data_IF_895828003644
#
_entry.id   IF_895828003644
#
_cell.length_a   1.000
_cell.length_b   1.000
_cell.length_c   1.000
_cell.angle_alpha   90.00
_cell.angle_beta   90.00
_cell.angle_gamma   90.00
#
_symmetry.space_group_name_H-M   'P 1'
#
loop_
_entity.id
_entity.type
_entity.pdbx_description
1 polymer ?
#
# COMPACT_ATOMS: atom_id res chain seq x y z
N UNK A 1 28.06 -26.03 -9.20
CA UNK A 1 27.08 -24.97 -9.42
C UNK A 1 25.58 -24.27 -9.18
N UNK A 2 24.57 -25.77 -9.36
CA UNK A 2 23.99 -26.06 -9.49
C UNK A 2 23.19 -25.81 -7.96
N UNK A 3 23.41 -25.52 -7.03
CA UNK A 3 23.37 -25.70 -5.63
C UNK A 3 22.14 -24.67 -5.09
N UNK A 4 22.89 -23.45 -5.75
CA UNK A 4 22.19 -22.00 -5.34
C UNK A 4 20.56 -22.13 -6.21
N UNK A 5 20.63 -22.60 -7.27
CA UNK A 5 19.42 -22.73 -8.08
C UNK A 5 18.53 -23.36 -7.49
N UNK A 6 18.91 -24.79 -6.76
CA UNK A 6 17.55 -25.70 -6.61
C UNK A 6 17.91 -25.23 -5.26
N UNK A 7 18.12 -23.95 -4.56
CA UNK A 7 17.88 -23.46 -2.76
C UNK A 7 16.50 -22.39 -3.47
N UNK A 8 17.06 -21.57 -4.46
CA UNK A 8 15.76 -21.16 -4.75
C UNK A 8 14.37 -21.50 -5.61
N UNK A 9 14.91 -22.58 -6.43
CA UNK A 9 13.44 -23.80 -6.40
C UNK A 9 12.78 -23.98 -5.83
N UNK A 10 13.52 -24.73 -4.24
CA UNK A 10 12.96 -25.13 -3.34
C UNK A 10 11.93 -23.75 -2.69
N UNK A 11 12.50 -22.71 -2.46
CA UNK A 11 12.35 -21.78 -1.90
C UNK A 11 10.54 -21.08 -2.74
N UNK A 12 10.74 -21.11 -4.05
CA UNK A 12 9.84 -20.87 -4.93
C UNK A 12 8.69 -21.77 -5.10
N UNK A 13 9.09 -23.44 -4.27
CA UNK A 13 8.14 -24.43 -4.18
C UNK A 13 6.84 -23.73 -2.30
N UNK A 14 7.13 -22.92 -1.96
CA UNK A 14 6.33 -22.70 -1.06
C UNK A 14 5.10 -21.89 -1.38
N UNK A 15 4.25 -22.55 -0.78
CA UNK A 15 2.55 -21.99 -1.28
C UNK A 15 1.87 -20.46 -1.57
N UNK A 16 2.87 -19.79 -0.57
CA UNK A 16 3.03 -18.36 -0.75
C UNK A 16 3.52 -17.79 -1.94
N UNK A 17 4.51 -18.35 -1.83
CA UNK A 17 5.42 -17.99 -3.27
C UNK A 17 4.99 -18.32 -4.51
N UNK A 18 4.37 -19.48 -4.67
CA UNK A 18 3.57 -19.65 -6.10
C UNK A 18 2.40 -18.63 -6.99
N UNK A 19 1.87 -18.13 -5.10
CA UNK A 19 0.51 -17.56 -5.44
C UNK A 19 1.29 -16.62 -5.92
N UNK A 20 2.42 -15.89 -5.27
CA UNK A 20 2.89 -14.38 -5.88
C UNK A 20 3.27 -14.61 -7.20
N UNK A 21 4.07 -15.85 -7.51
CA UNK A 21 4.78 -16.28 -8.63
C UNK A 21 3.89 -16.53 -9.87
N UNK A 22 2.37 -16.56 -9.84
CA UNK A 22 1.65 -17.02 -10.51
C UNK A 22 0.91 -15.41 -11.17
N UNK A 23 0.70 -14.47 -10.08
CA UNK A 23 0.13 -13.31 -9.79
C UNK A 23 1.06 -12.46 -10.55
N UNK A 24 2.48 -12.86 -10.70
CA UNK A 24 3.55 -11.97 -11.35
C UNK A 24 3.30 -12.28 -12.87
N UNK A 25 3.08 -13.43 -13.01
CA UNK A 25 3.06 -14.50 -14.46
C UNK A 25 2.07 -13.55 -15.57
N UNK A 26 0.54 -13.35 -14.48
CA UNK A 26 -0.26 -12.62 -14.86
C UNK A 26 -0.16 -11.29 -15.53
N UNK A 27 0.44 -10.69 -14.52
CA UNK A 27 0.32 -9.20 -14.43
C UNK A 27 1.65 -8.83 -15.76
N UNK A 28 2.50 -10.31 -16.11
CA UNK A 28 3.30 -9.71 -16.71
C UNK A 28 2.87 -10.53 -18.71
N UNK A 29 1.52 -10.85 -18.61
CA UNK A 29 1.15 -11.38 -20.18
C UNK A 29 0.09 -10.14 -19.87
N UNK A 30 -0.51 -8.95 -18.97
CA UNK A 30 -0.84 -7.99 -19.08
C UNK A 30 0.19 -7.06 -19.68
N UNK A 31 1.36 -6.75 -19.28
CA UNK A 31 2.46 -5.94 -19.90
C UNK A 31 2.59 -6.21 -21.04
N UNK A 32 2.74 -7.60 -21.67
CA UNK A 32 3.44 -7.96 -22.66
C UNK A 32 2.62 -7.60 -23.88
N UNK A 33 1.14 -6.73 -23.56
CA UNK A 33 0.17 -5.92 -24.67
C UNK A 33 0.55 -4.41 -24.56
N UNK A 34 1.03 -3.93 -23.59
CA UNK A 34 0.90 -3.04 -23.74
C UNK A 34 2.58 -2.72 -24.29
N UNK A 35 3.28 -3.23 -23.69
CA UNK A 35 4.87 -3.63 -24.05
C UNK A 35 5.27 -3.80 -25.24
N UNK A 36 4.33 -4.32 -26.39
CA UNK A 36 4.35 -4.72 -27.52
C UNK A 36 4.68 -3.38 -27.99
N UNK A 37 4.01 -2.03 -28.17
CA UNK A 37 3.95 -0.90 -28.68
C UNK A 37 5.37 -0.87 -28.84
N UNK A 38 5.53 -0.32 -26.99
CA UNK A 38 6.90 0.19 -26.63
C UNK A 38 8.23 -0.25 -27.50
N UNK A 39 8.07 -1.79 -27.19
CA UNK A 39 9.26 -2.26 -27.77
C UNK A 39 9.06 -2.02 -29.48
N UNK A 40 7.99 -2.45 -30.39
CA UNK A 40 8.11 -1.63 -31.49
C UNK A 40 8.25 -0.31 -32.04
N UNK A 41 8.56 0.49 -30.92
CA UNK A 41 9.02 2.17 -30.98
C UNK A 41 10.08 2.27 -30.91
N UNK A 42 10.97 1.10 -30.38
CA UNK A 42 12.27 1.97 -30.07
C UNK A 42 12.71 0.28 -31.30
N UNK A 43 12.45 -0.91 -31.77
CA UNK A 43 12.65 -1.13 -32.69
C UNK A 43 13.13 -0.33 -33.66
N UNK A 44 11.63 0.48 -34.74
CA UNK A 44 11.67 1.36 -35.40
C UNK A 44 12.29 2.69 -35.61
N UNK A 45 12.42 2.94 -34.21
CA UNK A 45 13.66 3.87 -33.75
C UNK A 45 15.12 4.07 -34.15
N UNK A 46 15.21 2.49 -33.52
CA UNK A 46 16.60 2.02 -33.99
C UNK A 46 17.08 1.86 -34.97
N UNK A 47 15.75 1.50 -35.88
CA UNK A 47 16.16 1.05 -37.51
C UNK A 47 16.09 2.34 -38.56
N UNK A 48 15.63 3.35 -38.09
CA UNK A 48 15.72 4.99 -38.33
C UNK A 48 17.04 5.84 -37.92
N UNK A 49 17.10 5.30 -37.21
CA UNK A 49 18.57 5.80 -36.36
C UNK A 49 19.60 5.20 -36.84
N UNK A 50 19.82 3.78 -37.12
CA UNK A 50 20.75 3.22 -37.69
C UNK A 50 20.90 3.30 -39.17
N UNK A 51 19.80 3.68 -40.08
CA UNK A 51 19.95 4.40 -41.42
C UNK A 51 20.50 5.18 -41.63
N UNK A 52 19.92 6.25 -40.67
CA UNK A 52 19.87 7.93 -41.20
C UNK A 52 22.05 7.94 -40.71
N UNK A 53 22.13 7.19 -39.59
CA UNK A 53 23.87 7.35 -38.97
C UNK A 53 25.00 6.63 -40.11
N UNK A 54 24.19 5.66 -40.65
CA UNK A 54 25.22 4.66 -41.51
C UNK A 54 26.12 5.63 -42.75
N UNK A 55 25.60 6.92 -43.19
CA UNK A 55 26.19 7.21 -43.70
C UNK A 55 27.32 8.78 -43.16
N UNK A 56 27.11 8.88 -41.99
CA UNK A 56 27.63 9.97 -41.10
C UNK A 56 28.74 9.35 -39.99
N UNK A 57 29.96 9.35 -41.06
CA UNK A 57 31.12 9.01 -40.44
C UNK A 57 32.17 10.07 -39.38
N UNK A 58 31.48 11.75 -39.58
CA UNK A 58 31.97 12.52 -39.25
C UNK A 58 32.17 12.29 -38.08
N UNK A 59 33.49 13.00 -37.03
CA UNK A 59 34.08 12.62 -35.95
C UNK A 59 33.36 14.59 -34.91
N UNK A 60 33.81 13.94 -33.96
CA UNK A 60 33.20 15.35 -32.91
C UNK A 60 34.27 15.74 -32.50
N UNK A 61 34.19 17.08 -31.80
CA UNK A 61 35.08 18.35 -31.00
C UNK A 61 36.28 17.26 -30.37
N UNK A 62 35.64 16.12 -29.97
CA UNK A 62 36.83 15.64 -28.79
C UNK A 62 37.57 14.11 -29.95
N UNK A 63 37.12 14.05 -31.05
CA UNK A 63 37.79 12.55 -31.77
C UNK A 63 36.97 11.72 -31.55
N UNK A 64 35.72 11.73 -31.23
CA UNK A 64 34.63 10.55 -31.67
C UNK A 64 33.82 10.01 -32.26
N UNK A 65 33.57 9.70 -32.94
CA UNK A 65 32.53 9.17 -33.97
C UNK A 65 31.35 9.75 -33.43
N UNK A 66 30.67 10.23 -34.85
CA UNK A 66 29.27 11.02 -34.35
C UNK A 66 28.36 10.12 -34.16
N UNK A 67 28.21 9.12 -34.90
CA UNK A 67 27.27 7.65 -34.60
C UNK A 67 27.69 6.10 -34.05
N UNK A 68 28.27 7.39 -32.50
CA UNK A 68 28.72 6.01 -31.48
C UNK A 68 26.67 5.27 -30.84
N UNK A 69 26.91 3.99 -30.88
CA UNK A 69 26.02 3.37 -30.53
C UNK A 69 25.11 3.10 -31.48
N UNK A 70 25.20 3.40 -32.78
CA UNK A 70 24.05 3.42 -34.36
C UNK A 70 25.54 2.63 -35.35
N UNK A 71 26.09 2.47 -35.01
CA UNK A 71 27.44 1.74 -36.03
C UNK A 71 26.99 0.61 -36.75
N UNK A 72 26.04 -0.23 -36.30
CA UNK A 72 24.95 -1.70 -36.56
C UNK A 72 23.35 -1.26 -35.75
N UNK A 73 22.70 -2.19 -36.87
CA UNK A 73 21.46 -2.34 -35.60
C UNK A 73 21.54 -2.78 -34.61
N UNK A 74 22.40 -3.99 -34.19
CA UNK A 74 22.59 -4.32 -32.92
C UNK A 74 22.79 -3.27 -32.06
N UNK A 75 24.09 -2.39 -32.20
CA UNK A 75 24.09 -1.78 -31.30
C UNK A 75 22.89 -0.51 -31.25
N UNK A 76 22.35 -0.04 -32.24
CA UNK A 76 20.98 0.90 -32.47
C UNK A 76 20.06 0.43 -31.53
N UNK A 77 19.67 -0.72 -31.48
CA UNK A 77 18.77 -1.15 -30.42
C UNK A 77 18.99 -0.99 -28.84
N UNK A 78 20.40 -1.17 -28.89
CA UNK A 78 20.71 -1.05 -27.60
C UNK A 78 20.65 0.23 -27.15
N UNK A 79 21.43 1.09 -27.78
CA UNK A 79 21.38 2.46 -27.51
C UNK A 79 20.13 3.15 -27.65
N UNK A 80 19.22 2.68 -28.39
CA UNK A 80 17.45 3.11 -28.29
C UNK A 80 16.73 2.52 -27.07
N UNK A 81 17.28 1.44 -26.51
CA UNK A 81 16.48 0.74 -25.44
C UNK A 81 16.96 1.89 -24.60
N UNK A 82 18.05 1.92 -23.93
CA UNK A 82 19.23 2.27 -23.20
C UNK A 82 18.58 4.32 -23.20
N UNK A 83 18.55 4.67 -24.20
CA UNK A 83 17.75 5.90 -24.15
C UNK A 83 16.43 6.20 -23.92
N UNK A 84 15.93 5.23 -24.32
CA UNK A 84 14.26 5.06 -23.64
C UNK A 84 14.10 5.22 -22.14
N UNK A 85 15.30 4.22 -21.57
CA UNK A 85 14.78 4.01 -20.09
C UNK A 85 15.93 5.43 -19.31
N UNK A 86 16.22 6.70 -20.21
CA UNK A 86 17.06 7.84 -19.76
C UNK A 86 18.31 7.92 -19.18
N UNK A 87 19.20 6.35 -19.27
CA UNK A 87 20.30 6.51 -18.75
C UNK A 87 21.07 7.06 -19.51
N UNK A 88 21.45 7.42 -21.06
CA UNK A 88 22.33 7.81 -21.96
C UNK A 88 21.80 8.80 -22.90
N UNK A 89 20.83 9.13 -22.92
CA UNK A 89 20.35 10.60 -23.52
C UNK A 89 21.01 11.56 -23.58
N UNK A 90 21.70 12.34 -23.05
CA UNK A 90 22.83 13.35 -23.04
C UNK A 90 23.90 13.17 -24.15
N UNK A 91 24.82 11.87 -23.80
CA UNK A 91 26.03 11.11 -23.86
C UNK A 91 25.77 10.66 -25.57
N UNK A 92 24.88 10.39 -26.50
CA UNK A 92 24.27 10.30 -27.46
C UNK A 92 23.72 10.90 -28.50
N UNK A 93 22.36 11.89 -27.92
CA UNK A 93 22.09 12.91 -28.67
C UNK A 93 22.47 14.32 -28.90
N UNK A 94 23.43 14.72 -27.78
CA UNK A 94 24.67 15.84 -27.80
C UNK A 94 25.50 15.72 -29.32
N UNK A 95 26.39 14.61 -29.72
CA UNK A 95 27.26 14.65 -30.50
C UNK A 95 26.52 14.54 -32.01
N UNK A 96 25.27 14.11 -32.00
CA UNK A 96 24.45 14.41 -33.21
C UNK A 96 23.60 15.64 -33.39
N UNK A 97 23.47 16.23 -32.29
CA UNK A 97 22.90 17.27 -32.24
C UNK A 97 24.03 18.56 -32.63
N UNK A 98 24.54 18.39 -32.36
CA UNK A 98 26.13 19.17 -32.17
C UNK A 98 26.59 19.48 -34.20
N UNK A 99 26.75 18.41 -34.18
CA UNK A 99 27.01 17.92 -35.79
C UNK A 99 25.63 18.82 -36.74
N UNK A 100 24.28 18.60 -36.27
CA UNK A 100 23.24 19.30 -37.09
C UNK A 100 22.20 19.17 -36.13
N UNK A 101 21.31 20.75 -36.02
CA UNK A 101 20.51 20.78 -35.84
C UNK A 101 19.26 20.27 -35.98
N UNK A 102 18.82 19.45 -37.06
CA UNK A 102 17.76 18.91 -37.53
C UNK A 102 18.04 17.66 -37.29
N UNK A 103 18.97 16.69 -36.16
CA UNK A 103 18.87 15.34 -35.60
C UNK A 103 18.00 16.05 -34.64
N UNK A 104 17.51 17.37 -34.00
CA UNK A 104 16.38 17.08 -33.16
C UNK A 104 14.88 16.93 -33.75
N UNK A 105 14.87 16.66 -35.24
CA UNK A 105 13.55 16.34 -35.75
C UNK A 105 13.50 14.77 -35.48
N UNK A 106 14.10 13.70 -35.55
CA UNK A 106 14.50 12.59 -35.17
C UNK A 106 14.26 12.11 -33.70
N UNK A 107 15.32 12.53 -32.74
CA UNK A 107 15.19 12.52 -30.98
C UNK A 107 14.11 13.13 -30.75
N UNK A 108 13.58 14.78 -30.74
CA UNK A 108 12.12 14.67 -29.95
C UNK A 108 11.05 13.81 -30.57
N UNK A 109 10.26 12.87 -31.24
CA UNK A 109 9.50 12.57 -31.16
C UNK A 109 9.28 11.17 -30.40
N UNK A 110 10.62 10.70 -30.35
CA UNK A 110 11.13 9.60 -30.17
C UNK A 110 11.54 9.58 -28.10
N UNK A 111 11.51 10.41 -28.00
CA UNK A 111 11.90 11.00 -26.67
C UNK A 111 10.67 11.21 -26.33
N UNK A 112 9.27 12.16 -26.79
CA UNK A 112 7.86 12.04 -26.67
C UNK A 112 7.29 11.13 -26.81
N UNK A 113 7.72 10.28 -27.64
CA UNK A 113 6.39 9.06 -27.81
C UNK A 113 6.73 8.00 -26.96
N UNK A 114 7.92 7.68 -26.86
CA UNK A 114 8.69 6.02 -25.93
C UNK A 114 9.47 6.79 -24.58
N UNK A 115 9.70 7.64 -24.59
CA UNK A 115 9.83 7.75 -22.69
C UNK A 115 8.54 8.52 -21.86
N UNK A 116 7.80 9.33 -22.94
CA UNK A 116 6.73 10.29 -22.16
C UNK A 116 5.81 9.57 -22.13
N UNK A 117 5.31 8.96 -23.34
CA UNK A 117 3.81 8.53 -23.71
C UNK A 117 3.67 7.26 -23.27
N UNK A 118 4.22 6.03 -24.18
CA UNK A 118 4.63 4.73 -23.91
C UNK A 118 5.00 4.36 -22.29
N UNK A 119 6.11 4.95 -21.61
CA UNK A 119 6.31 4.37 -20.77
C UNK A 119 5.30 4.53 -19.66
N UNK A 120 4.52 5.83 -19.93
CA UNK A 120 3.12 6.51 -18.64
C UNK A 120 2.29 5.25 -19.32
N UNK A 121 2.03 5.17 -20.45
CA UNK A 121 0.47 3.93 -21.11
C UNK A 121 1.14 2.59 -20.28
N UNK A 122 2.65 2.18 -20.57
CA UNK A 122 2.83 0.72 -19.49
C UNK A 122 2.10 1.06 -18.19
N UNK A 123 3.11 1.99 -17.40
CA UNK A 123 2.96 2.12 -16.30
C UNK A 123 1.43 2.16 -15.53
N UNK A 124 0.41 2.60 -16.59
CA UNK A 124 -1.15 2.75 -16.37
C UNK A 124 -1.91 1.51 -16.89
N UNK A 125 -1.53 0.72 -17.52
CA UNK A 125 -2.02 -0.90 -17.88
C UNK A 125 -1.63 -1.48 -16.93
N UNK A 126 -0.20 -1.30 -16.14
CA UNK A 126 0.33 -2.11 -15.28
C UNK A 126 -0.45 -1.88 -13.73
N UNK A 127 -1.02 -0.45 -13.48
CA UNK A 127 -1.67 -0.46 -12.24
C UNK A 127 -2.71 -0.51 -12.20
N UNK A 128 -3.71 -0.34 -13.57
CA UNK A 128 -5.29 -0.99 -13.93
C UNK A 128 -5.17 -2.35 -13.73
N UNK A 129 -4.73 -3.14 -13.67
CA UNK A 129 -4.58 -5.09 -14.01
C UNK A 129 -4.14 -5.37 -12.39
N UNK A 130 -3.16 -4.42 -11.54
CA UNK A 130 -3.06 -4.93 -10.43
C UNK A 130 -4.40 -4.11 -9.52
N UNK A 131 -4.86 -3.10 -9.78
CA UNK A 131 -6.18 -2.65 -9.07
C UNK A 131 -7.22 -3.84 -9.13
N UNK A 132 -7.47 -4.21 -10.49
CA UNK A 132 -8.44 -5.15 -10.51
C UNK A 132 -8.33 -6.42 -10.06
N UNK A 133 -7.04 -7.54 -10.14
CA UNK A 133 -6.67 -7.99 -9.85
C UNK A 133 -6.63 -7.74 -7.75
N UNK A 134 -6.31 -6.90 -7.55
CA UNK A 134 -6.32 -6.49 -5.81
C UNK A 134 -7.78 -6.37 -5.59
N UNK A 135 -9.08 -5.72 -6.30
CA UNK A 135 -10.13 -5.87 -5.87
C UNK A 135 -11.13 -6.79 -5.55
N UNK A 136 -10.56 -7.66 -7.23
CA UNK A 136 -11.07 -9.34 -6.57
C UNK A 136 -10.81 -10.34 -6.08
N UNK A 137 -9.51 -9.88 -5.68
CA UNK A 137 -9.09 -10.68 -4.40
C UNK A 137 -9.84 -10.23 -3.20
N UNK A 138 -9.94 -9.36 -3.02
CA UNK A 138 -10.52 -9.10 -1.62
C UNK A 138 -12.06 -8.84 -1.62
N UNK A 139 -12.71 -8.99 -2.73
CA UNK A 139 -14.35 -9.27 -2.98
C UNK A 139 -13.69 -10.72 -2.80
N UNK A 140 -13.49 -11.62 -3.57
CA UNK A 140 -13.45 -12.94 -3.19
C UNK A 140 -12.72 -13.71 -2.01
N UNK A 141 -12.15 -12.69 -1.25
CA UNK A 141 -12.13 -13.11 0.51
C UNK A 141 -13.30 -12.67 0.91
N UNK A 142 -13.87 -11.76 1.10
CA UNK A 142 -15.04 -11.32 1.60
C UNK A 142 -16.56 -11.93 1.42
N UNK A 143 -16.76 -12.28 -0.08
CA UNK A 143 -17.58 -13.25 -0.25
C UNK A 143 -17.39 -14.42 0.78
N UNK A 144 -15.87 -15.17 0.50
CA UNK A 144 -16.19 -16.42 1.04
C UNK A 144 -15.75 -16.31 2.47
N UNK A 145 -15.67 -15.24 2.93
CA UNK A 145 -15.73 -14.73 4.46
C UNK A 145 -17.22 -14.37 4.93
N UNK A 146 -17.86 -13.96 3.61
CA UNK A 146 -19.37 -13.86 4.03
C UNK A 146 -20.51 -15.67 4.23
N UNK A 147 -19.65 -16.04 3.34
CA UNK A 147 -20.29 -17.48 3.37
C UNK A 147 -19.85 -18.47 4.15
N UNK A 148 -18.59 -18.10 5.18
CA UNK A 148 -18.55 -19.11 5.96
C UNK A 148 -18.70 -18.56 6.97
N UNK A 149 -19.12 -17.49 7.57
CA UNK A 149 -20.08 -17.02 8.43
C UNK A 149 -21.70 -17.34 8.45
N UNK A 150 -21.93 -17.36 7.26
CA UNK A 150 -23.40 -17.29 6.90
C UNK A 150 -23.64 -19.42 7.19
N UNK A 151 -22.69 -19.88 6.90
CA UNK A 151 -22.60 -21.69 7.29
C UNK A 151 -22.39 -21.81 8.78
N UNK A 152 -22.05 -21.32 9.32
CA UNK A 152 -22.12 -21.05 10.48
C UNK A 152 -23.37 -20.30 11.13
N UNK A 153 -23.84 -19.72 11.30
CA UNK A 153 -24.74 -18.92 11.53
C UNK A 153 -26.00 -20.17 11.06
N UNK A 154 -26.47 -20.78 10.49
CA UNK A 154 -27.34 -22.08 9.43
C UNK A 154 -26.94 -23.20 10.81
N UNK A 155 -25.86 -23.40 11.21
CA UNK A 155 -25.47 -24.68 12.41
C UNK A 155 -25.48 -24.06 13.74
N UNK A 156 -25.76 -22.79 14.06
CA UNK A 156 -26.25 -21.93 15.22
C UNK A 156 -27.66 -21.81 15.85
N UNK A 157 -28.43 -21.29 14.85
CA UNK A 157 -29.79 -21.45 14.66
C UNK A 157 -30.67 -22.24 15.12
N UNK A 158 -31.59 -21.26 15.78
CA UNK A 158 -32.78 -22.55 16.32
C UNK A 158 -33.96 -22.91 15.57
N UNK A 159 -34.74 -23.67 15.79
CA UNK A 159 -36.25 -23.82 14.45
C UNK A 159 -36.81 -22.31 14.05
N UNK A 160 -36.64 -21.27 14.96
CA UNK A 160 -37.53 -20.34 14.93
C UNK A 160 -36.03 -19.56 13.27
N UNK A 161 -34.72 -19.55 13.07
CA UNK A 161 -33.58 -19.47 12.64
C UNK A 161 -33.45 -17.98 13.06
N UNK A 162 -33.17 -17.73 14.82
CA UNK A 162 -32.60 -17.02 15.36
C UNK A 162 -31.26 -17.54 15.92
N UNK A 163 -30.11 -16.86 16.85
CA UNK A 163 -29.45 -17.21 17.68
C UNK A 163 -30.06 -16.19 18.84
N UNK A 164 -29.57 -16.85 19.70
CA UNK A 164 -30.03 -16.76 21.87
C UNK A 164 -28.68 -16.04 22.18
N UNK A 165 -28.76 -15.21 23.14
CA UNK A 165 -27.19 -14.73 23.85
C UNK A 165 -27.14 -16.73 24.47
N UNK A 166 -27.68 -17.34 24.60
CA UNK A 166 -26.88 -18.67 25.42
C UNK A 166 -26.04 -19.46 24.28
N UNK A 167 -26.53 -19.67 23.31
CA UNK A 167 -25.46 -20.39 22.35
C UNK A 167 -24.69 -18.98 21.27
N UNK A 168 -24.73 -17.76 21.95
CA UNK A 168 -23.70 -16.86 21.52
C UNK A 168 -22.61 -17.03 22.34
N UNK A 169 -22.66 -16.84 23.89
CA UNK A 169 -21.81 -17.53 24.46
C UNK A 169 -20.96 -18.46 24.74
N UNK A 170 -21.55 -19.64 24.32
CA UNK A 170 -20.73 -21.01 23.85
C UNK A 170 -19.75 -20.90 22.42
N UNK A 171 -20.44 -19.69 21.70
CA UNK A 171 -19.31 -19.77 20.25
C UNK A 171 -18.26 -18.64 20.96
N UNK A 172 -18.82 -17.57 21.14
CA UNK A 172 -17.38 -16.82 22.09
C UNK A 172 -16.58 -17.77 22.98
N UNK A 173 -17.02 -18.82 23.63
CA UNK A 173 -16.04 -19.30 24.39
C UNK A 173 -15.11 -20.11 24.26
N UNK A 174 -16.00 -20.79 22.37
CA UNK A 174 -15.21 -21.48 21.69
C UNK A 174 -14.40 -20.73 21.00
N UNK A 175 -14.50 -19.88 20.69
CA UNK A 175 -13.29 -18.92 19.59
C UNK A 175 -12.35 -18.29 20.46
N UNK A 176 -12.58 -18.25 22.28
CA UNK A 176 -11.67 -18.14 22.59
C UNK A 176 -10.60 -18.64 22.98
N UNK A 177 -10.52 -20.12 22.94
CA UNK A 177 -9.58 -21.33 22.70
C UNK A 177 -8.53 -21.00 21.33
N UNK A 178 -9.51 -20.44 20.10
CA UNK A 178 -8.30 -20.25 19.07
C UNK A 178 -8.14 -18.89 18.94
N UNK A 179 -8.31 -17.68 19.84
CA UNK A 179 -8.40 -16.24 19.59
C UNK A 179 -7.99 -15.94 20.89
N UNK A 180 -7.05 -14.77 21.62
CA UNK A 180 -7.02 -14.77 23.10
C UNK A 180 -7.89 -13.46 22.61
N UNK A 181 -9.99 -13.51 22.73
CA UNK A 181 -10.63 -12.37 22.88
C UNK A 181 -10.67 -11.84 24.44
N UNK A 182 -10.15 -10.49 24.76
CA UNK A 182 -11.01 -10.01 25.99
C UNK A 182 -11.82 -9.63 26.26
N UNK A 183 -12.84 -10.64 26.25
CA UNK A 183 -14.16 -10.67 26.28
C UNK A 183 -14.99 -11.16 27.63
N UNK A 184 -15.07 -10.00 28.41
CA UNK A 184 -15.60 -10.48 29.91
C UNK A 184 -17.27 -10.55 29.26
N UNK A 185 -17.52 -11.63 30.50
CA UNK A 185 -18.91 -11.44 29.92
C UNK A 185 -20.38 -10.64 30.26
N UNK A 186 -19.65 -9.49 30.88
CA UNK A 186 -20.41 -8.12 31.05
C UNK A 186 -20.31 -7.12 29.46
N UNK A 187 -19.13 -7.78 28.72
CA UNK A 187 -18.20 -6.96 27.27
C UNK A 187 -19.49 -7.37 26.42
N UNK A 188 -19.55 -9.27 26.24
CA UNK A 188 -20.65 -9.77 25.68
C UNK A 188 -22.05 -9.47 25.75
N UNK A 189 -22.68 -9.25 26.88
CA UNK A 189 -23.88 -8.65 26.78
C UNK A 189 -23.92 -7.29 25.77
N UNK A 190 -23.00 -6.12 26.46
CA UNK A 190 -22.72 -5.06 26.05
C UNK A 190 -23.01 -5.41 24.26
N UNK A 191 -22.07 -5.76 23.97
CA UNK A 191 -21.91 -5.89 22.55
C UNK A 191 -23.04 -6.60 22.20
N UNK A 192 -23.99 -7.44 22.09
CA UNK A 192 -25.11 -8.19 21.97
C UNK A 192 -26.10 -6.98 22.11
N UNK A 193 -26.28 -6.81 23.05
CA UNK A 193 -27.11 -5.46 23.51
C UNK A 193 -26.68 -4.36 22.04
N UNK A 194 -25.83 -4.21 21.79
CA UNK A 194 -25.50 -3.18 21.20
C UNK A 194 -26.05 -3.09 19.36
N UNK A 195 -25.89 -4.81 18.92
CA UNK A 195 -26.07 -5.27 17.76
C UNK A 195 -27.62 -5.53 17.56
N UNK A 196 -28.58 -5.88 18.77
CA UNK A 196 -29.96 -6.24 18.54
C UNK A 196 -30.39 -4.91 18.75
N UNK A 197 -30.81 -4.57 17.19
CA UNK A 197 -31.05 -2.93 16.91
C UNK A 197 -32.71 -2.99 17.05
N UNK A 198 -33.28 -4.07 17.15
CA UNK A 198 -34.79 -4.60 17.38
C UNK A 198 -34.80 -4.16 18.66
N UNK A 199 -34.29 -4.78 19.55
CA UNK A 199 -34.24 -5.10 20.98
C UNK A 199 -35.26 -6.13 21.33
N UNK A 200 -35.36 -7.03 20.25
CA UNK A 200 -36.07 -8.23 20.38
C UNK A 200 -35.32 -10.03 21.37
N UNK A 201 -33.99 -9.29 21.78
CA UNK A 201 -33.36 -10.57 22.71
C UNK A 201 -32.45 -11.48 21.45
N UNK A 202 -32.50 -10.62 20.20
CA UNK A 202 -32.48 -12.06 18.86
C UNK A 202 -31.58 -11.48 17.98
N UNK A 203 -30.93 -12.27 17.45
CA UNK A 203 -29.78 -11.79 16.34
C UNK A 203 -29.75 -12.52 14.84
N UNK A 204 -30.31 -11.76 14.05
CA UNK A 204 -30.15 -12.21 12.10
C UNK A 204 -28.73 -12.28 11.43
N UNK A 205 -28.93 -13.00 10.45
CA UNK A 205 -27.76 -13.30 9.62
C UNK A 205 -27.01 -12.06 9.71
N UNK A 206 -27.48 -10.53 9.35
CA UNK A 206 -26.86 -9.76 8.93
C UNK A 206 -26.03 -9.26 10.36
N UNK A 207 -26.66 -8.95 11.67
CA UNK A 207 -26.35 -8.79 12.96
C UNK A 207 -25.22 -9.68 13.61
N UNK A 208 -25.58 -11.07 12.54
CA UNK A 208 -24.37 -11.81 13.92
C UNK A 208 -23.13 -12.04 12.63
N UNK A 209 -23.40 -11.73 11.49
CA UNK A 209 -22.34 -11.41 10.34
C UNK A 209 -20.94 -10.16 11.05
N UNK A 210 -21.93 -9.39 11.49
CA UNK A 210 -21.54 -7.24 12.02
C UNK A 210 -20.98 -8.03 13.89
N UNK A 211 -21.57 -9.14 14.35
CA UNK A 211 -21.17 -9.48 15.66
C UNK A 211 -19.69 -10.00 15.27
N UNK A 212 -20.10 -10.65 14.72
CA UNK A 212 -18.28 -11.84 13.84
C UNK A 212 -17.05 -10.87 14.32
N UNK A 213 -17.30 -9.20 13.25
CA UNK A 213 -16.78 -8.29 12.82
C UNK A 213 -16.15 -8.28 14.31
N UNK A 214 -17.19 -7.46 14.93
CA UNK A 214 -16.75 -6.69 16.72
C UNK A 214 -16.06 -7.95 17.22
N UNK A 215 -16.50 -8.96 17.82
CA UNK A 215 -15.37 -9.89 17.92
C UNK A 215 -13.99 -10.29 17.39
N UNK A 216 -13.56 -10.21 16.28
CA UNK A 216 -12.18 -10.38 16.09
C UNK A 216 -11.77 -8.75 16.16
N UNK A 217 -12.39 -7.77 16.44
CA UNK A 217 -11.39 -6.55 16.79
C UNK A 217 -10.98 -6.55 18.46
N UNK A 218 -9.26 -6.07 18.03
CA UNK A 218 -9.55 -6.00 19.97
C UNK A 218 -9.94 -4.97 20.87
N UNK A 219 -10.57 -5.27 21.73
CA UNK A 219 -11.01 -3.95 22.41
C UNK A 219 -9.93 -3.98 23.74
N UNK A 220 -9.34 -2.53 23.53
CA UNK A 220 -9.12 -2.08 24.88
C UNK A 220 -9.66 -1.34 26.06
N UNK A 221 -10.00 -2.04 27.12
CA UNK A 221 -10.45 -1.12 28.38
C UNK A 221 -9.59 0.31 28.57
N UNK A 222 -10.00 1.03 28.19
CA UNK A 222 -8.91 2.28 28.99
C UNK A 222 -9.78 2.70 30.10
N UNK A 223 -8.71 2.95 31.53
CA UNK A 223 -9.51 3.61 32.46
C UNK A 223 -10.05 4.80 31.90
N UNK A 224 -11.30 5.23 32.85
CA UNK A 224 -11.54 6.70 32.64
C UNK A 224 -11.00 7.94 33.61
N UNK A 225 -10.12 7.34 34.84
CA UNK A 225 -9.08 8.15 35.39
C UNK A 225 -7.59 7.66 35.32
N UNK A 226 -6.76 8.65 35.45
CA UNK A 226 -5.43 8.53 35.09
C UNK A 226 -5.16 8.10 36.97
N UNK A 227 -3.80 7.47 37.17
CA UNK A 227 -3.62 6.89 38.22
C UNK A 227 -3.45 8.16 39.21
N UNK A 228 -2.92 9.17 39.02
CA UNK A 228 -2.93 10.56 39.25
C UNK A 228 -4.18 11.07 40.03
N UNK A 229 -5.51 10.98 39.34
CA UNK A 229 -6.74 11.27 39.79
C UNK A 229 -7.25 10.48 41.06
N UNK A 230 -7.04 9.05 40.53
CA UNK A 230 -7.67 7.89 41.47
C UNK A 230 -6.42 8.47 43.16
N UNK A 231 -5.17 8.71 42.86
CA UNK A 231 -4.99 8.80 44.08
C UNK A 231 -4.76 10.54 44.79
N UNK A 232 -5.04 11.09 44.53
CA UNK A 232 -5.14 12.72 44.63
C UNK A 232 -6.71 13.31 44.54
N UNK A 233 -7.63 12.47 44.20
CA UNK A 233 -9.07 13.27 44.34
C UNK A 233 -8.80 13.82 42.94
N UNK A 234 -10.02 14.44 42.16
CA UNK A 234 -10.32 15.63 41.55
C UNK A 234 -10.12 17.07 42.30
N UNK A 235 -10.02 16.91 43.25
CA UNK A 235 -9.94 18.50 44.35
C UNK A 235 -8.29 18.55 44.89
N UNK A 236 -7.31 17.85 44.32
CA UNK A 236 -6.41 17.75 44.50
C UNK A 236 -5.61 19.03 44.03
N UNK A 237 -4.36 20.04 44.62
CA UNK A 237 -4.00 21.11 44.36
C UNK A 237 -2.93 20.61 42.88
N UNK A 238 -2.35 20.04 42.98
CA UNK A 238 -1.53 19.48 42.38
C UNK A 238 -2.34 18.95 40.71
N UNK A 239 -3.49 18.13 41.06
CA UNK A 239 -4.09 17.89 39.95
C UNK A 239 -4.87 18.61 39.09
N UNK A 240 -5.32 19.30 39.63
CA UNK A 240 -5.71 20.69 39.12
C UNK A 240 -5.17 21.69 38.55
N UNK A 241 -3.72 21.71 38.81
CA UNK A 241 -2.44 22.53 38.20
C UNK A 241 -2.51 22.40 37.08
N UNK A 242 -2.04 20.85 37.19
CA UNK A 242 -1.97 19.69 35.95
C UNK A 242 -2.77 19.96 34.95
N UNK A 243 -3.66 19.00 35.17
CA UNK A 243 -5.42 19.50 34.60
C UNK A 243 -5.14 20.88 33.79
N UNK A 244 -5.15 21.65 33.98
CA UNK A 244 -4.86 23.68 33.10
C UNK A 244 -4.21 23.48 32.31
N UNK A 245 -2.71 23.10 32.93
CA UNK A 245 -1.61 22.34 31.85
C UNK A 245 -2.03 22.13 30.70
N UNK A 246 -2.91 20.91 31.11
CA UNK A 246 -2.99 19.75 29.82
C UNK A 246 -4.34 20.10 28.98
N UNK A 247 -5.10 21.33 29.59
CA UNK A 247 -6.00 21.15 28.90
C UNK A 247 -6.52 22.30 27.85
N UNK A 248 -6.31 22.43 26.73
CA UNK A 248 -6.51 23.73 25.40
C UNK A 248 -8.18 24.26 25.92
N UNK A 249 -9.01 23.50 26.39
CA UNK A 249 -10.19 24.56 26.65
C UNK A 249 -10.97 24.68 25.62
N UNK A 250 -10.79 23.76 24.77
CA UNK A 250 -11.93 23.20 23.59
C UNK A 250 -12.03 22.03 23.34
N UNK A 251 -13.26 21.48 23.25
CA UNK A 251 -14.48 20.38 23.14
C UNK A 251 -13.50 19.62 21.98
N UNK A 252 -12.91 18.70 21.74
CA UNK A 252 -12.87 17.61 20.82
C UNK A 252 -14.07 17.03 20.52
N UNK A 253 -13.86 16.51 19.55
CA UNK A 253 -15.16 15.20 18.83
C UNK A 253 -15.01 14.02 19.94
N UNK A 254 -16.30 14.02 20.20
CA UNK A 254 -16.95 12.78 21.48
C UNK A 254 -16.66 11.69 20.90
N UNK A 255 -15.94 11.12 21.04
CA UNK A 255 -15.22 9.68 21.03
C UNK A 255 -15.53 8.96 22.64
N UNK A 256 -16.72 9.39 23.36
CA UNK A 256 -16.46 8.66 24.76
C UNK A 256 -15.17 9.25 25.86
N UNK A 257 -14.45 9.99 25.20
CA UNK A 257 -13.69 11.03 25.65
C UNK A 257 -13.37 11.81 24.97
N UNK A 258 -13.27 13.20 25.77
CA UNK A 258 -12.99 14.59 25.80
C UNK A 258 -11.69 14.89 25.00
N UNK A 259 -11.01 14.97 23.62
CA UNK A 259 -9.49 15.31 23.31
C UNK A 259 -9.52 16.77 23.86
N UNK A 260 -8.96 17.36 25.24
CA UNK A 260 -8.42 18.33 25.52
C UNK A 260 -6.95 18.97 25.19
N UNK A 261 -6.02 17.44 24.73
CA UNK A 261 -4.88 17.66 24.92
C UNK A 261 -3.90 18.58 24.16
N UNK A 262 -4.65 18.81 22.33
CA UNK A 262 -3.40 18.86 21.02
C UNK A 262 -3.83 20.32 21.81
N UNK A 263 -2.70 21.04 21.24
CA UNK A 263 -2.34 22.64 21.52
C UNK A 263 -2.53 23.51 23.12
N UNK A 264 -3.01 22.27 24.22
CA UNK A 264 -2.33 22.54 25.31
C UNK A 264 -1.00 23.26 25.13
N UNK A 265 -0.55 23.73 26.83
CA UNK A 265 0.51 24.70 26.85
C UNK A 265 1.49 23.51 27.08
N UNK A 266 1.20 21.87 27.84
CA UNK A 266 2.50 21.31 27.98
C UNK A 266 2.64 20.39 26.56
N UNK A 267 1.63 20.39 25.49
CA UNK A 267 1.63 19.96 23.95
C UNK A 267 2.89 21.24 23.41
N UNK A 268 2.75 22.42 23.34
CA UNK A 268 3.45 23.38 22.86
C UNK A 268 5.19 23.41 23.69
N UNK A 269 4.73 23.17 24.78
CA UNK A 269 6.05 23.01 25.60
C UNK A 269 6.80 21.72 25.03
N UNK A 270 6.52 20.47 24.91
CA UNK A 270 6.83 19.05 24.41
C UNK A 270 7.34 19.50 22.78
N UNK A 271 6.39 20.18 21.70
CA UNK A 271 6.99 20.19 20.50
C UNK A 271 8.10 21.32 20.42
N UNK A 272 8.20 22.46 21.26
CA UNK A 272 9.88 22.75 21.39
C UNK A 272 10.94 22.16 21.98
N UNK A 273 10.92 21.54 22.66
CA UNK A 273 11.56 20.65 23.07
C UNK A 273 12.01 19.62 22.03
N UNK A 274 11.10 18.63 21.57
CA UNK A 274 11.39 17.98 20.67
C UNK A 274 11.99 18.59 19.36
N UNK A 275 11.71 19.89 18.95
CA UNK A 275 12.49 21.13 17.72
C UNK A 275 13.75 21.34 17.93
N UNK A 276 13.93 21.55 19.46
CA UNK A 276 15.12 21.94 20.18
C UNK A 276 15.61 20.34 20.04
N UNK A 277 15.63 19.11 20.10
CA UNK A 277 16.29 17.67 19.89
C UNK A 277 16.58 17.50 18.63
N UNK A 278 15.61 17.91 17.47
CA UNK A 278 15.93 17.39 15.95
C UNK A 278 17.17 18.76 15.71
N UNK A 279 17.21 20.13 16.21
CA UNK A 279 18.72 21.35 16.01
C UNK A 279 20.01 20.22 16.50
N UNK A 280 19.50 19.67 17.86
CA UNK A 280 20.86 19.38 18.42
C UNK A 280 21.47 18.14 17.64
N UNK A 281 20.41 17.25 17.34
CA UNK A 281 21.13 16.35 16.14
C UNK A 281 21.61 16.60 14.78
N UNK A 282 21.09 17.50 14.51
CA UNK A 282 21.46 18.42 13.16
C UNK A 282 22.72 18.40 13.22
N UNK A 283 23.21 19.18 14.13
CA UNK A 283 24.22 19.72 14.85
C UNK A 283 25.61 18.48 15.34
N UNK A 284 24.81 17.80 15.77
CA UNK A 284 26.07 16.50 16.29
C UNK A 284 26.18 15.20 14.70
N UNK A 285 25.61 15.43 13.69
CA UNK A 285 25.41 14.47 12.65
C UNK A 285 26.92 15.18 11.68
#
# INVERSE_FOLDING_TARGET
RIAPYVRFGLAASLPWMKDLLSSFLRVLVAISKAGFFLAGSVVIFAWIAAMIFDDVSSVDRYGEPINQGFESFGNALYTSFATMTTSIIPDIMIPSYVYSRSFAFMWLPFLMLATVIFQNVVLAVVYNEYQTTTTERVKAALQRRKQSLRAAFEFIKDQQHIVSFQAFVQVADTLKSFKPISANDNFLRLVYGALDQNGDGTLTDEEFCTLCDVLATEFKVTRRNSWLLDRFGEDGELVGRLRRAMDNGTEGPDFGYEQRFPGSLFDTFMNIVLAINGVWILFQS
#
